data_IF_779461993107
#
_entry.id   IF_779461993107
#
_cell.length_a   1.000
_cell.length_b   1.000
_cell.length_c   1.000
_cell.angle_alpha   90.00
_cell.angle_beta   90.00
_cell.angle_gamma   90.00
#
_symmetry.space_group_name_H-M   'P 1'
#
loop_
_entity.id
_entity.type
_entity.pdbx_description
1 polymer ?
#
# COMPACT_ATOMS: atom_id res chain seq x y z
N UNK A 1 0.77 14.80 -8.98
CA UNK A 1 0.59 13.78 -10.30
C UNK A 1 1.44 13.92 -11.14
N UNK A 2 2.42 13.18 -11.84
CA UNK A 2 3.53 13.38 -12.67
C UNK A 2 2.98 12.40 -14.15
N UNK A 3 3.86 12.88 -15.45
CA UNK A 3 3.16 11.57 -16.56
C UNK A 3 4.62 11.57 -16.43
N UNK A 4 4.93 9.92 -16.68
CA UNK A 4 5.78 9.75 -17.30
C UNK A 4 6.00 9.59 -18.35
N UNK A 5 7.05 9.60 -19.34
CA UNK A 5 7.08 9.72 -20.71
C UNK A 5 8.67 9.06 -20.81
N UNK A 6 8.45 8.25 -22.30
CA UNK A 6 9.77 8.17 -22.96
C UNK A 6 9.79 8.59 -24.32
N UNK A 7 11.02 9.04 -25.00
CA UNK A 7 10.46 9.27 -26.47
C UNK A 7 9.32 10.33 -26.98
N UNK A 8 9.16 11.13 -26.36
CA UNK A 8 7.78 11.52 -26.53
C UNK A 8 6.72 10.38 -26.18
N UNK A 9 6.82 9.09 -26.25
CA UNK A 9 5.15 8.54 -25.57
C UNK A 9 4.72 8.49 -24.11
N UNK A 10 3.64 8.22 -24.07
CA UNK A 10 3.17 8.46 -22.50
C UNK A 10 2.84 7.01 -22.03
N UNK A 11 3.63 6.59 -20.83
CA UNK A 11 4.40 5.88 -20.62
C UNK A 11 3.70 5.57 -19.07
N UNK A 12 3.81 6.12 -18.21
CA UNK A 12 2.90 5.73 -17.27
C UNK A 12 2.28 7.27 -16.54
N UNK A 13 1.70 7.08 -15.25
CA UNK A 13 0.82 8.23 -14.57
C UNK A 13 1.57 8.06 -12.78
N UNK A 14 2.21 8.96 -12.08
CA UNK A 14 2.71 8.67 -10.92
C UNK A 14 1.56 9.74 -9.91
N UNK A 15 1.15 9.28 -9.27
CA UNK A 15 0.72 10.09 -7.94
C UNK A 15 1.16 9.65 -6.43
N UNK A 16 1.71 10.76 -6.30
CA UNK A 16 2.04 10.62 -4.77
C UNK A 16 1.58 11.54 -4.18
N UNK A 17 1.82 11.59 -2.56
CA UNK A 17 1.63 12.10 -1.75
C UNK A 17 2.78 12.97 -0.53
N UNK A 18 2.54 13.62 0.32
CA UNK A 18 3.76 13.80 1.15
C UNK A 18 3.22 14.65 2.32
N UNK A 19 3.68 14.03 3.75
CA UNK A 19 3.58 15.03 4.79
C UNK A 19 4.78 15.44 5.32
N UNK A 20 4.75 16.66 5.53
CA UNK A 20 5.84 17.48 5.80
C UNK A 20 6.34 17.01 7.30
N UNK A 21 5.51 17.00 8.43
CA UNK A 21 5.85 16.96 9.57
C UNK A 21 7.01 15.76 10.19
N UNK A 22 6.23 14.48 9.14
CA UNK A 22 7.15 13.14 9.51
C UNK A 22 8.44 13.17 8.08
N UNK A 23 8.75 14.15 7.62
CA UNK A 23 9.54 14.14 6.37
C UNK A 23 8.81 13.08 5.43
N UNK A 24 7.67 12.57 5.31
CA UNK A 24 7.04 11.55 4.40
C UNK A 24 6.77 11.16 2.69
N UNK A 25 6.93 10.64 1.69
CA UNK A 25 6.47 10.45 0.61
C UNK A 25 6.08 9.45 0.10
N UNK A 26 4.87 9.12 -0.28
CA UNK A 26 4.42 7.60 -0.48
C UNK A 26 3.95 7.90 -2.00
N UNK A 27 3.91 7.46 -3.09
CA UNK A 27 3.28 6.99 -4.22
C UNK A 27 1.83 6.33 -3.76
N UNK A 28 0.72 6.81 -4.22
CA UNK A 28 -0.87 6.21 -4.32
C UNK A 28 -0.93 5.55 -5.44
N UNK A 29 -0.11 6.16 -6.66
CA UNK A 29 -0.39 5.71 -8.22
C UNK A 29 0.85 5.50 -8.68
N UNK A 30 1.19 4.34 -8.83
CA UNK A 30 2.53 4.23 -9.71
C UNK A 30 2.24 3.32 -11.09
N UNK A 31 1.65 3.54 -11.81
CA UNK A 31 1.08 2.73 -12.71
C UNK A 31 2.36 3.35 -14.26
N UNK A 32 3.00 2.12 -14.46
CA UNK A 32 4.23 2.04 -15.53
C UNK A 32 3.97 0.86 -16.64
N UNK A 33 4.04 1.45 -17.67
CA UNK A 33 3.83 0.31 -18.91
C UNK A 33 5.03 -0.31 -19.40
N UNK A 34 5.89 0.18 -19.28
CA UNK A 34 7.23 -0.78 -19.29
C UNK A 34 8.50 -0.03 -18.99
N UNK A 35 9.69 -0.16 -18.97
CA UNK A 35 10.80 -0.28 -17.97
C UNK A 35 10.81 0.75 -16.33
N UNK A 36 10.26 -0.29 -15.85
CA UNK A 36 9.63 0.07 -14.62
C UNK A 36 10.71 0.95 -13.74
N UNK A 37 11.99 0.06 -13.69
CA UNK A 37 13.11 0.51 -13.12
C UNK A 37 14.07 1.75 -13.53
N UNK A 38 13.30 2.31 -14.24
CA UNK A 38 13.88 3.09 -15.08
C UNK A 38 13.30 4.23 -14.54
N UNK A 39 11.91 4.30 -14.38
CA UNK A 39 10.90 5.13 -14.05
C UNK A 39 11.32 5.44 -12.63
N UNK A 40 11.25 4.45 -11.22
CA UNK A 40 11.37 4.21 -10.18
C UNK A 40 12.91 4.95 -9.96
N UNK A 41 13.71 5.33 -10.95
CA UNK A 41 14.85 5.45 -10.87
C UNK A 41 15.06 7.59 -11.04
N UNK A 42 14.25 7.44 -12.31
CA UNK A 42 13.95 9.12 -12.40
C UNK A 42 12.99 9.68 -11.11
N UNK A 43 12.52 8.93 -11.12
CA UNK A 43 11.42 9.27 -10.17
C UNK A 43 12.18 9.67 -8.61
N UNK A 44 12.92 8.70 -7.97
CA UNK A 44 13.74 8.65 -7.23
C UNK A 44 14.68 9.67 -6.81
N UNK A 45 15.35 10.26 -8.76
CA UNK A 45 16.19 11.35 -8.72
C UNK A 45 15.12 12.56 -8.53
N UNK A 46 13.95 12.61 -8.87
CA UNK A 46 13.10 13.77 -8.59
C UNK A 46 12.87 13.98 -7.58
N UNK A 47 12.71 13.19 -6.52
CA UNK A 47 12.34 13.76 -5.44
C UNK A 47 13.23 13.53 -4.27
N UNK A 48 15.15 13.23 -4.98
CA UNK A 48 15.83 13.51 -4.28
C UNK A 48 16.07 15.35 -4.18
N UNK A 49 15.94 15.88 -5.70
CA UNK A 49 16.00 16.93 -5.54
C UNK A 49 15.30 17.86 -4.90
N UNK A 50 13.91 17.55 -4.75
CA UNK A 50 12.47 18.37 -4.22
C UNK A 50 12.19 17.97 -2.69
N UNK A 51 12.69 16.68 -2.19
CA UNK A 51 12.34 16.97 -0.52
C UNK A 51 13.38 16.06 0.11
N UNK A 52 14.95 17.00 -0.02
CA UNK A 52 16.10 16.23 0.19
C UNK A 52 16.26 15.72 2.11
N UNK A 53 16.19 14.80 2.18
CA UNK A 53 16.39 14.05 3.57
C UNK A 53 14.88 13.80 4.44
N UNK A 54 14.02 13.56 3.30
CA UNK A 54 12.73 12.24 3.67
C UNK A 54 12.74 11.15 3.17
N UNK A 55 11.76 10.69 3.93
CA UNK A 55 11.86 9.00 3.20
C UNK A 55 11.04 8.69 2.27
N UNK A 56 11.34 7.61 1.30
CA UNK A 56 10.59 7.49 0.68
C UNK A 56 10.15 6.38 0.69
N UNK A 57 8.34 5.67 1.12
CA UNK A 57 8.08 4.61 0.90
C UNK A 57 7.56 4.34 -0.07
N UNK A 58 7.73 2.83 -0.30
CA UNK A 58 6.72 2.47 -1.52
C UNK A 58 6.29 0.54 -1.15
N UNK A 59 5.01 0.81 -1.62
CA UNK A 59 4.05 -0.66 -1.60
C UNK A 59 4.11 -1.34 -2.13
N UNK A 60 4.29 -2.23 -2.79
CA UNK A 60 4.40 -3.63 -4.03
C UNK A 60 3.95 -4.71 -3.43
N UNK A 61 3.12 -5.38 -4.61
CA UNK A 61 2.60 -7.08 -4.06
C UNK A 61 4.29 -8.18 -4.54
N UNK A 62 4.28 -8.51 -3.31
CA UNK A 62 5.11 -9.48 -3.93
C UNK A 62 5.00 -10.28 -5.25
N UNK A 63 3.89 -10.50 -5.83
CA UNK A 63 3.90 -11.09 -7.37
C UNK A 63 4.17 -10.42 -8.21
N UNK A 64 4.21 -9.13 -8.00
CA UNK A 64 5.20 -8.14 -9.17
C UNK A 64 6.64 -8.07 -9.03
N UNK A 65 6.97 -9.23 -9.41
CA UNK A 65 8.47 -9.82 -9.16
C UNK A 65 9.41 -8.31 -10.00
N UNK A 66 8.63 -7.62 -10.96
CA UNK A 66 9.56 -6.88 -11.64
C UNK A 66 9.96 -5.40 -11.13
N UNK A 67 8.86 -5.31 -9.97
CA UNK A 67 8.48 -4.19 -9.75
C UNK A 67 9.20 -4.22 -8.00
N UNK A 68 9.53 -5.24 -7.47
CA UNK A 68 10.05 -6.01 -6.31
C UNK A 68 11.48 -5.73 -6.55
N UNK A 69 12.16 -6.51 -7.57
CA UNK A 69 13.49 -6.34 -8.51
C UNK A 69 13.94 -5.11 -8.54
N UNK A 70 13.30 -3.96 -9.45
CA UNK A 70 13.37 -2.73 -9.66
C UNK A 70 13.62 -2.08 -8.30
N UNK A 71 12.86 -1.99 -7.37
CA UNK A 71 13.31 -1.27 -5.84
C UNK A 71 14.41 -2.10 -5.36
N UNK A 72 14.62 -2.92 -5.00
CA UNK A 72 15.63 -3.71 -4.01
C UNK A 72 17.10 -3.81 -5.38
N UNK A 73 17.15 -2.95 -6.46
CA UNK A 73 18.26 -3.13 -7.11
C UNK A 73 19.04 -1.35 -6.86
N UNK A 74 17.65 -0.62 -6.70
CA UNK A 74 17.35 1.13 -6.26
C UNK A 74 18.25 1.21 -4.47
N UNK A 75 18.66 0.44 -3.83
CA UNK A 75 19.29 0.23 -2.17
C UNK A 75 18.13 0.62 -1.35
N UNK A 76 16.77 0.18 -2.22
CA UNK A 76 15.33 0.46 -1.01
C UNK A 76 15.58 -0.71 -0.09
N UNK A 77 15.73 -0.33 1.53
CA UNK A 77 15.59 -1.18 2.16
C UNK A 77 13.87 -1.85 2.22
N UNK A 78 13.67 -3.25 2.29
CA UNK A 78 12.54 -3.94 2.82
C UNK A 78 12.35 -3.82 4.14
N UNK A 79 11.04 -3.10 4.36
CA UNK A 79 10.79 -3.00 5.82
C UNK A 79 9.63 -3.55 6.33
N UNK A 80 8.84 -3.90 5.72
CA UNK A 80 7.28 -4.17 5.79
C UNK A 80 6.66 -5.62 4.92
N UNK A 81 6.19 -6.78 6.01
CA UNK A 81 5.38 -7.28 5.10
C UNK A 81 3.68 -7.20 5.34
N UNK A 82 2.69 -7.02 4.40
CA UNK A 82 1.66 -6.91 4.90
C UNK A 82 0.23 -8.43 4.21
N UNK A 83 0.07 -8.34 4.45
CA UNK A 83 -1.35 -9.59 3.67
C UNK A 83 -2.46 -8.77 3.36
N UNK A 84 -2.52 -9.13 1.93
CA UNK A 84 -3.64 -7.79 1.51
C UNK A 84 -5.09 -8.34 1.53
N UNK A 85 -6.04 -8.25 2.29
CA UNK A 85 -7.42 -8.87 2.24
C UNK A 85 -8.62 -7.89 1.28
N UNK A 86 -9.39 -8.34 0.22
CA UNK A 86 -10.23 -8.28 -0.10
C UNK A 86 -11.38 -8.35 0.54
N UNK A 87 -12.94 -7.85 0.62
CA UNK A 87 -14.21 -8.78 0.41
C UNK A 87 -15.05 -7.70 -0.22
N UNK A 88 -15.38 -8.82 -1.58
CA UNK A 88 -16.20 -8.07 -2.51
C UNK A 88 -17.65 -8.09 -2.99
N UNK A 89 -18.18 -6.90 -2.51
CA UNK A 89 -19.69 -6.66 -3.56
C UNK A 89 -19.66 -5.82 -4.42
N UNK A 90 -20.49 -6.00 -5.82
CA UNK A 90 -19.87 -4.29 -6.71
C UNK A 90 -20.52 -3.26 -6.53
N UNK A 91 -19.23 -2.07 -6.70
CA UNK A 91 -19.46 -0.58 -6.65
C UNK A 91 -19.72 0.26 -5.27
N UNK A 92 -18.26 0.58 -5.20
CA UNK A 92 -18.32 1.94 -3.84
C UNK A 92 -16.86 0.67 -2.71
N UNK A 93 -16.24 1.19 -2.69
CA UNK A 93 -14.97 0.79 -1.64
C UNK A 93 -15.00 0.99 -0.39
N UNK A 94 -14.67 0.37 0.60
CA UNK A 94 -13.98 0.87 2.15
C UNK A 94 -12.88 0.15 2.12
N UNK A 95 -11.94 1.27 3.00
CA UNK A 95 -10.20 0.47 3.59
C UNK A 95 -10.65 0.70 4.78
N UNK A 96 -9.75 -0.76 5.79
CA UNK A 96 -9.22 -0.37 6.78
C UNK A 96 -7.78 0.23 7.11
N UNK A 97 -6.91 1.27 7.07
CA UNK A 97 -6.16 1.94 7.10
C UNK A 97 -5.32 1.40 8.19
N UNK A 98 -5.77 0.97 9.17
CA UNK A 98 -4.98 0.44 10.81
C UNK A 98 -5.85 -0.03 11.60
N UNK A 99 -5.41 -0.76 12.94
CA UNK A 99 -6.00 -1.32 13.94
C UNK A 99 -5.37 -1.35 14.82
N UNK A 100 -5.26 -0.12 15.50
CA UNK A 100 -4.26 -0.46 17.53
C UNK A 100 -5.14 -0.99 18.28
N UNK A 101 -4.12 -1.41 19.34
CA UNK A 101 -4.64 -2.22 20.46
C UNK A 101 -3.96 -1.82 21.15
N UNK A 102 -5.17 -1.84 22.54
CA UNK A 102 -5.38 -1.20 23.89
C UNK A 102 -3.52 -2.00 24.43
N UNK A 103 -2.32 -1.32 25.02
CA UNK A 103 -1.44 -1.31 25.26
C UNK A 103 -0.41 -2.50 24.25
N UNK A 104 -0.84 -2.63 23.05
CA UNK A 104 -0.07 -3.60 21.49
C UNK A 104 -0.77 -5.11 22.54
N UNK A 105 -1.68 -4.90 22.87
CA UNK A 105 -2.37 -6.81 23.18
C UNK A 105 -3.20 -6.92 21.94
N UNK A 106 -3.10 -7.78 21.26
CA UNK A 106 -4.18 -8.50 19.96
C UNK A 106 -5.09 -8.99 20.83
N UNK A 107 -5.99 -9.01 20.69
CA UNK A 107 -7.53 -9.75 21.23
C UNK A 107 -8.39 -10.31 20.48
N UNK A 108 -8.42 -11.50 19.38
CA UNK A 108 -8.77 -12.46 18.34
C UNK A 108 -10.49 -11.72 18.25
N UNK A 109 -11.19 -11.69 19.80
CA UNK A 109 -12.72 -11.56 19.80
C UNK A 109 -12.74 -10.15 19.59
N UNK A 110 -11.86 -9.19 20.23
CA UNK A 110 -12.51 -8.09 20.21
C UNK A 110 -12.07 -7.28 19.23
N UNK A 111 -11.06 -7.86 18.12
CA UNK A 111 -11.03 -7.40 16.68
C UNK A 111 -11.64 -7.94 15.61
N UNK A 112 -12.39 -9.13 15.96
CA UNK A 112 -13.47 -9.77 15.32
C UNK A 112 -14.53 -8.68 14.73
N UNK A 113 -15.03 -8.88 16.58
CA UNK A 113 -16.06 -7.45 16.80
C UNK A 113 -15.78 -6.37 16.25
N UNK A 114 -14.55 -5.67 16.58
CA UNK A 114 -14.78 -4.44 15.40
C UNK A 114 -14.73 -4.68 14.31
N UNK A 115 -13.89 -5.67 13.82
CA UNK A 115 -14.55 -5.87 12.25
C UNK A 115 -16.02 -6.33 11.49
N UNK A 116 -16.29 -7.22 12.57
CA UNK A 116 -17.93 -7.57 12.13
C UNK A 116 -18.56 -6.10 11.83
N UNK A 117 -18.55 -4.99 13.22
CA UNK A 117 -19.30 -3.86 13.22
C UNK A 117 -18.98 -3.01 11.89
N UNK A 118 -17.32 -2.89 11.88
CA UNK A 118 -16.87 -1.92 10.24
C UNK A 118 -17.71 -2.28 9.44
N UNK A 119 -17.44 -4.31 8.60
CA UNK A 119 -18.06 -4.62 7.84
C UNK A 119 -19.59 -4.02 7.54
N UNK A 120 -20.35 -3.97 8.82
CA UNK A 120 -21.41 -3.87 8.69
C UNK A 120 -22.10 -2.32 8.45
N UNK A 121 -21.14 -1.30 8.56
CA UNK A 121 -21.22 -0.17 8.63
C UNK A 121 -21.16 0.04 7.32
N UNK A 122 -19.99 -0.39 6.93
CA UNK A 122 -19.59 -0.45 5.10
C UNK A 122 -20.83 -0.66 4.36
N UNK A 123 -21.49 -2.16 5.11
CA UNK A 123 -23.08 -2.43 3.91
C UNK A 123 -23.90 -1.04 4.00
N UNK A 124 -24.13 -0.84 5.26
CA UNK A 124 -24.98 0.23 5.30
C UNK A 124 -24.68 1.57 4.28
N UNK A 125 -23.56 1.94 4.54
CA UNK A 125 -23.30 3.18 4.29
C UNK A 125 -23.20 3.00 1.64
N UNK A 126 -23.62 1.71 1.76
CA UNK A 126 -23.85 1.41 0.23
C UNK A 126 -22.30 0.96 -0.20
N UNK A 127 -21.39 0.61 0.77
CA UNK A 127 -20.04 0.57 0.17
C UNK A 127 -20.41 -0.99 -0.31
N UNK A 128 -19.29 -1.77 -1.30
CA UNK A 128 -19.52 -2.69 -1.72
C UNK A 128 -18.27 -3.68 -1.66
N UNK A 129 -16.69 -2.99 -1.54
CA UNK A 129 -15.92 -3.82 -1.38
C UNK A 129 -15.40 -2.93 0.02
N UNK A 130 -14.38 -4.11 0.51
CA UNK A 130 -13.58 -3.68 2.07
C UNK A 130 -11.81 -3.82 1.15
N UNK A 131 -11.11 -3.22 1.39
CA UNK A 131 -10.01 -3.65 1.56
C UNK A 131 -9.05 -3.48 2.59
N UNK A 132 -8.35 -4.74 3.15
CA UNK A 132 -7.71 -4.52 4.38
C UNK A 132 -6.46 -4.81 4.61
N UNK A 133 -5.69 -4.02 5.02
CA UNK A 133 -3.72 -4.60 4.53
C UNK A 133 -3.68 -5.11 6.43
N UNK A 134 -3.14 -5.90 6.29
CA UNK A 134 -3.10 -7.02 8.39
C UNK A 134 -1.48 -7.44 7.87
N UNK A 135 -1.35 -7.84 8.91
CA UNK A 135 -0.42 -8.65 9.54
C UNK A 135 -1.11 -10.24 9.59
N UNK A 136 0.29 -11.03 10.09
CA UNK A 136 -0.28 -12.66 10.25
C UNK A 136 -1.17 -13.05 11.64
N UNK A 137 -0.46 -12.40 12.67
CA UNK A 137 -1.24 -12.22 13.69
C UNK A 137 -2.65 -12.38 13.63
N UNK A 138 -3.29 -10.90 12.62
CA UNK A 138 -4.53 -10.43 12.72
C UNK A 138 -4.93 -11.76 11.83
N UNK A 139 -4.62 -12.62 10.76
CA UNK A 139 -5.10 -12.93 9.55
C UNK A 139 -6.37 -13.97 9.68
N UNK A 140 -5.74 -14.91 10.78
CA UNK A 140 -7.47 -15.91 11.28
C UNK A 140 -8.59 -15.47 11.74
N UNK A 141 -8.30 -13.98 12.54
CA UNK A 141 -9.43 -12.90 12.75
C UNK A 141 -10.38 -12.51 11.51
N UNK A 142 -9.59 -12.08 10.55
CA UNK A 142 -9.66 -11.49 9.46
C UNK A 142 -10.47 -12.83 8.17
N UNK A 143 -10.11 -13.63 8.11
CA UNK A 143 -10.62 -15.31 7.79
C UNK A 143 -11.85 -15.01 8.39
N UNK A 144 -12.28 -15.28 9.60
CA UNK A 144 -13.24 -15.31 10.40
C UNK A 144 -14.38 -14.71 10.02
N UNK A 145 -14.17 -13.17 9.33
CA UNK A 145 -15.55 -12.73 8.91
C UNK A 145 -15.40 -12.55 7.19
N UNK A 146 -14.77 -13.34 6.31
CA UNK A 146 -15.04 -13.49 5.04
C UNK A 146 -14.22 -13.03 4.26
N UNK A 147 -13.15 -11.86 4.64
CA UNK A 147 -12.07 -11.84 4.29
C UNK A 147 -11.20 -12.25 3.69
N UNK A 148 -10.88 -12.23 1.89
CA UNK A 148 -10.32 -13.33 1.48
C UNK A 148 -8.74 -13.12 1.21
N UNK A 149 -7.42 -12.99 1.55
CA UNK A 149 -6.07 -13.37 0.77
C UNK A 149 -5.77 -12.93 -0.28
N UNK A 150 -5.66 -11.78 -1.14
CA UNK A 150 -5.86 -11.53 -2.27
C UNK A 150 -4.37 -11.81 -2.77
N UNK A 151 -3.04 -11.30 -1.55
CA UNK A 151 -2.19 -10.81 -2.26
C UNK A 151 -1.30 -10.61 -1.27
N UNK A 152 -0.11 -10.90 -0.99
CA UNK A 152 1.09 -10.24 0.41
C UNK A 152 2.01 -9.41 -0.42
N UNK A 153 1.80 -7.61 0.26
CA UNK A 153 2.48 -6.45 0.13
C UNK A 153 3.85 -6.60 0.73
N UNK A 154 4.87 -6.26 0.10
CA UNK A 154 6.63 -5.35 0.85
C UNK A 154 6.33 -4.17 0.37
N UNK A 155 6.66 -3.21 1.54
CA UNK A 155 6.67 -2.19 1.99
C UNK A 155 8.35 -2.13 1.89
N UNK A 156 8.72 -1.06 1.19
CA UNK A 156 9.97 -0.71 1.04
C UNK A 156 10.37 0.86 1.17
N UNK A 157 11.39 1.18 1.67
CA UNK A 157 11.97 2.64 1.76
C UNK A 157 13.01 3.10 1.96
N UNK A 158 13.37 4.14 1.34
CA UNK A 158 14.66 4.76 0.91
C UNK A 158 14.51 6.13 1.68
N UNK A 159 15.81 6.46 2.07
CA UNK A 159 16.34 7.69 2.17
C UNK A 159 16.53 8.35 1.11
N UNK A 160 16.03 10.08 0.66
CA UNK A 160 16.46 10.86 0.33
C UNK A 160 17.32 11.81 0.26
#
# INVERSE_FOLDING_TARGET
MLLYEQDGEPLGLIQFYVWDDDKYVQPDIFCIKRDYGRAVREFVEYLHMRFPGYELHFGVSRTNTGAVEALESLDFEREEVSLVGVLRFVDGSMEIFGVDFENDRFNAEDFRTLMVRALNQSKKDGMKDMTFFHEDETHPAAESVGIRIIDTYYGHKLAL
#
